data_IF_471683175082
#
_entry.id   IF_471683175082
#
_cell.length_a   1.000
_cell.length_b   1.000
_cell.length_c   1.000
_cell.angle_alpha   90.00
_cell.angle_beta   90.00
_cell.angle_gamma   90.00
#
_symmetry.space_group_name_H-M   'P 1'
#
loop_
_entity.id
_entity.type
_entity.pdbx_description
1 polymer ?
#
# COMPACT_ATOMS: atom_id res chain seq x y z
N UNK A 1 -21.11 -22.38 4.96
CA UNK A 1 -19.23 -23.09 4.92
C UNK A 1 -18.04 -22.05 5.55
N UNK A 2 -17.06 -22.44 5.98
CA UNK A 2 -15.91 -21.58 6.09
C UNK A 2 -15.34 -21.54 4.90
N UNK A 3 -14.75 -20.30 5.09
CA UNK A 3 -14.57 -20.13 3.51
C UNK A 3 -12.52 -20.64 3.89
N UNK A 4 -11.78 -21.33 3.06
CA UNK A 4 -10.85 -21.72 3.28
C UNK A 4 -9.53 -21.69 2.59
N UNK A 5 -9.49 -20.81 2.12
CA UNK A 5 -8.83 -19.72 1.04
C UNK A 5 -8.68 -18.46 0.64
N UNK A 6 -7.71 -17.66 0.52
CA UNK A 6 -8.09 -16.76 0.35
C UNK A 6 -7.64 -16.33 -1.39
N UNK A 7 -7.74 -15.49 -2.00
CA UNK A 7 -7.76 -14.79 -3.17
C UNK A 7 -7.15 -13.40 -3.54
N UNK A 8 -6.45 -13.39 -5.15
CA UNK A 8 -6.05 -11.93 -5.13
C UNK A 8 -7.56 -11.13 -5.44
N UNK A 9 -7.46 -10.27 -4.75
CA UNK A 9 -8.38 -8.89 -4.09
C UNK A 9 -7.67 -7.90 -6.20
N UNK A 10 -8.99 -8.26 -7.06
CA UNK A 10 -8.24 -7.80 -8.74
C UNK A 10 -9.29 -6.46 -8.42
N UNK A 11 -10.69 -6.17 -7.41
CA UNK A 11 -11.47 -5.29 -7.39
C UNK A 11 -10.10 -4.47 -6.82
N UNK A 12 -9.75 -4.04 -5.79
CA UNK A 12 -8.28 -3.12 -5.44
C UNK A 12 -7.10 -3.25 -6.17
N UNK A 13 -6.50 -3.97 -6.89
CA UNK A 13 -5.63 -3.67 -8.13
C UNK A 13 -6.74 -2.85 -9.39
N UNK A 14 -7.55 -3.13 -9.84
CA UNK A 14 -8.03 -2.14 -11.30
C UNK A 14 -8.07 -0.92 -10.54
N UNK A 15 -8.73 -0.85 -8.61
CA UNK A 15 -9.07 0.37 -8.42
C UNK A 15 -7.52 1.57 -8.09
N UNK A 16 -6.57 1.07 -8.34
CA UNK A 16 -5.14 1.33 -7.67
C UNK A 16 -4.70 1.44 -9.13
N UNK A 17 -5.11 1.02 -10.10
CA UNK A 17 -4.62 1.18 -11.89
C UNK A 17 -5.41 2.47 -11.97
N UNK A 18 -6.90 2.80 -12.02
CA UNK A 18 -7.23 3.60 -12.27
C UNK A 18 -6.65 5.33 -11.48
N UNK A 19 -6.82 5.08 -10.09
CA UNK A 19 -6.01 5.91 -9.68
C UNK A 19 -4.88 6.18 -10.39
N UNK A 20 -4.29 5.39 -10.16
CA UNK A 20 -2.65 5.26 -10.76
C UNK A 20 -2.71 6.30 -12.36
N UNK A 21 -3.22 5.75 -13.03
CA UNK A 21 -3.72 6.44 -14.35
C UNK A 21 -4.30 7.83 -14.71
N UNK A 22 -5.27 8.32 -13.81
CA UNK A 22 -5.91 9.78 -13.87
C UNK A 22 -4.91 10.43 -12.81
N UNK A 23 -4.25 10.09 -12.17
CA UNK A 23 -3.80 10.59 -10.72
C UNK A 23 -4.75 11.01 -9.88
N UNK A 24 -5.62 10.55 -9.84
CA UNK A 24 -7.25 10.93 -9.20
C UNK A 24 -6.87 9.83 -7.89
N UNK A 25 -6.45 9.73 -6.57
CA UNK A 25 -6.34 9.23 -5.77
C UNK A 25 -7.67 8.46 -4.54
N UNK A 26 -8.59 9.74 -4.87
CA UNK A 26 -9.84 9.54 -4.47
C UNK A 26 -10.63 8.71 -4.93
N UNK A 27 -10.26 8.18 -5.86
CA UNK A 27 -10.80 6.44 -6.63
C UNK A 27 -10.87 5.49 -5.57
N UNK A 28 -9.99 5.50 -4.92
CA UNK A 28 -9.18 4.42 -3.53
C UNK A 28 -10.24 3.95 -2.90
N UNK A 29 -11.02 5.05 -2.52
CA UNK A 29 -12.30 5.00 -1.85
C UNK A 29 -13.40 4.19 -1.76
N UNK A 30 -13.47 3.78 -3.56
CA UNK A 30 -14.52 2.54 -3.87
C UNK A 30 -13.95 1.63 -3.12
N UNK A 31 -12.51 1.35 -3.01
CA UNK A 31 -12.25 0.19 -1.98
C UNK A 31 -12.36 -1.37 -2.89
N UNK A 32 -11.90 -2.79 -2.27
CA UNK A 32 -12.22 -3.65 -2.73
C UNK A 32 -12.44 -4.62 -1.63
N UNK A 33 -12.11 -6.52 -1.76
CA UNK A 33 -11.87 -7.53 -0.39
C UNK A 33 -11.05 -6.73 0.72
N UNK A 34 -9.76 -5.92 0.42
CA UNK A 34 -8.95 -5.83 1.36
C UNK A 34 -9.82 -4.15 2.30
N UNK A 35 -10.50 -3.76 1.87
CA UNK A 35 -11.34 -2.74 2.51
C UNK A 35 -12.63 -3.57 2.98
N UNK A 36 -12.94 -4.23 3.06
CA UNK A 36 -14.55 -5.03 3.14
C UNK A 36 -14.31 -5.85 4.54
N UNK A 37 -14.70 -5.20 5.35
CA UNK A 37 -14.53 -5.84 6.91
C UNK A 37 -14.93 -7.51 7.44
N UNK A 38 -15.71 -8.40 6.09
CA UNK A 38 -16.18 -9.01 6.01
C UNK A 38 -15.29 -10.28 5.40
N UNK A 39 -14.53 -9.56 4.51
CA UNK A 39 -13.82 -10.50 3.42
C UNK A 39 -12.20 -10.10 3.25
N UNK A 40 -12.12 -8.71 4.23
CA UNK A 40 -10.41 -8.38 3.92
C UNK A 40 -9.44 -9.48 4.49
N UNK A 41 -9.72 -10.34 5.40
CA UNK A 41 -8.86 -11.41 5.85
C UNK A 41 -8.71 -12.37 4.96
N UNK A 42 -9.11 -12.09 3.62
CA UNK A 42 -9.11 -13.73 2.36
C UNK A 42 -8.21 -12.70 1.66
N UNK A 43 -7.91 -11.67 1.37
CA UNK A 43 -7.83 -10.63 0.63
C UNK A 43 -6.28 -10.61 -0.15
N UNK A 44 -5.85 -11.07 -0.90
CA UNK A 44 -4.27 -10.90 -1.57
C UNK A 44 -4.22 -10.07 -2.41
N UNK A 45 -3.56 -9.08 -1.48
CA UNK A 45 -3.57 -7.64 -2.34
C UNK A 45 -2.51 -7.34 -3.20
N UNK A 46 -2.15 -6.66 -4.11
CA UNK A 46 -1.32 -6.75 -5.47
C UNK A 46 -1.12 -5.75 -6.22
N UNK A 47 -0.43 -4.90 -6.48
CA UNK A 47 0.09 -3.84 -7.87
C UNK A 47 0.02 -4.39 -9.16
N UNK A 48 0.45 -5.48 -9.39
CA UNK A 48 0.66 -5.83 -10.99
C UNK A 48 1.23 -7.40 -10.94
N UNK A 49 1.05 -8.38 -11.71
CA UNK A 49 1.51 -9.61 -11.36
C UNK A 49 1.68 -9.89 -13.07
N UNK A 50 2.53 -11.19 -13.44
CA UNK A 50 2.89 -11.47 -14.97
C UNK A 50 1.81 -11.62 -16.00
N UNK A 51 0.27 -11.67 -15.65
CA UNK A 51 -0.74 -11.54 -16.62
C UNK A 51 -1.13 -9.70 -16.87
N UNK A 52 -0.77 -9.31 -15.96
CA UNK A 52 -1.50 -7.50 -15.62
C UNK A 52 -0.07 -7.02 -16.58
N UNK A 53 1.26 -7.17 -16.38
CA UNK A 53 2.53 -6.75 -16.63
C UNK A 53 2.24 -6.55 -18.69
N UNK A 54 2.98 -5.42 -18.95
CA UNK A 54 3.24 -5.49 -20.61
C UNK A 54 4.32 -6.32 -20.82
N UNK A 55 3.84 -7.27 -21.58
CA UNK A 55 4.55 -8.39 -22.05
C UNK A 55 5.33 -7.74 -23.79
N UNK A 56 4.39 -7.57 -24.42
CA UNK A 56 4.54 -7.17 -25.87
C UNK A 56 3.22 -6.59 -26.42
N UNK A 57 3.33 -5.65 -27.92
CA UNK A 57 2.29 -6.02 -28.58
C UNK A 57 1.05 -6.14 -28.83
N UNK A 58 1.63 -7.67 -29.09
CA UNK A 58 -0.01 -8.73 -29.31
C UNK A 58 -0.56 -9.40 -28.00
N UNK A 59 0.45 -8.48 -26.77
CA UNK A 59 0.23 -9.01 -25.44
C UNK A 59 0.20 -8.00 -24.42
N UNK A 60 -0.45 -6.60 -24.75
CA UNK A 60 0.18 -5.48 -23.56
C UNK A 60 -0.65 -5.25 -22.75
N UNK A 61 -1.31 -6.89 -22.06
CA UNK A 61 -1.31 -6.44 -20.40
C UNK A 61 -2.69 -5.29 -20.12
N UNK A 62 -2.30 -4.99 -18.70
CA UNK A 62 -2.85 -3.94 -18.49
C UNK A 62 -2.09 -3.51 -17.17
N UNK A 63 -1.26 -3.08 -17.34
CA UNK A 63 0.34 -2.39 -16.67
C UNK A 63 -0.09 -1.32 -16.09
N UNK A 64 0.03 -1.13 -14.99
CA UNK A 64 0.62 0.42 -14.13
C UNK A 64 1.39 1.03 -14.67
N UNK A 65 1.42 2.25 -15.31
CA UNK A 65 2.48 2.82 -16.21
C UNK A 65 3.28 4.09 -15.17
N UNK A 66 2.21 4.58 -13.93
CA UNK A 66 3.07 5.39 -13.56
C UNK A 66 2.73 5.27 -12.14
N UNK A 67 3.39 6.04 -10.83
CA UNK A 67 3.39 5.92 -9.33
C UNK A 67 3.32 4.87 -9.30
N UNK A 68 4.33 3.69 -9.36
CA UNK A 68 4.30 1.81 -9.04
C UNK A 68 4.93 2.09 -7.35
N UNK A 69 5.37 3.41 -7.50
CA UNK A 69 6.12 3.02 -5.90
C UNK A 69 4.91 3.37 -4.42
N UNK A 70 3.83 4.83 -5.15
CA UNK A 70 2.98 4.83 -4.39
C UNK A 70 1.66 3.92 -4.33
N UNK A 71 1.71 3.18 -5.48
CA UNK A 71 0.76 1.85 -5.35
C UNK A 71 1.24 0.81 -4.67
N UNK A 72 2.35 0.27 -4.46
CA UNK A 72 2.74 -0.60 -3.71
C UNK A 72 2.57 0.11 -1.68
N UNK A 73 2.97 1.56 -1.89
CA UNK A 73 2.57 1.75 -0.34
C UNK A 73 1.48 2.06 0.03
N UNK A 74 -0.02 1.80 -1.17
CA UNK A 74 -1.20 1.78 -0.59
C UNK A 74 -1.24 0.34 -0.09
N UNK A 75 -0.93 -0.87 -0.93
CA UNK A 75 -1.26 -2.11 -0.47
C UNK A 75 -0.09 -2.81 1.06
N UNK A 76 1.25 -2.18 0.92
CA UNK A 76 1.58 -2.10 1.96
C UNK A 76 0.88 -1.58 3.57
N UNK A 77 0.43 -0.27 3.48
CA UNK A 77 -0.47 0.27 4.33
C UNK A 77 -1.72 0.35 5.03
N UNK A 78 -2.61 -0.63 4.04
CA UNK A 78 -3.99 -0.80 4.22
C UNK A 78 -3.80 -2.86 4.94
N UNK A 79 -5.05 -3.10 5.29
CA UNK A 79 -5.27 -4.56 5.38
C UNK A 79 -5.14 -5.15 4.01
N UNK A 80 -5.05 -6.48 4.43
CA UNK A 80 -4.97 -7.74 3.48
C UNK A 80 -3.76 -8.27 3.37
N UNK A 81 -3.45 -9.34 2.77
CA UNK A 81 -1.77 -9.52 2.65
C UNK A 81 -1.48 -9.34 1.27
N UNK A 82 0.02 -8.31 1.16
CA UNK A 82 0.25 -8.12 0.34
C UNK A 82 1.54 -8.79 -0.62
N UNK A 83 0.91 -8.63 -2.50
CA UNK A 83 1.85 -9.66 -2.77
C UNK A 83 2.73 -8.68 -3.35
N UNK A 84 4.20 -8.59 -3.61
CA UNK A 84 4.46 -7.74 -3.94
C UNK A 84 5.33 -8.02 -5.37
N UNK A 85 5.13 -7.42 -6.66
CA UNK A 85 5.72 -8.23 -8.10
C UNK A 85 7.08 -8.16 -8.09
N UNK A 86 7.51 -9.34 -8.83
CA UNK A 86 9.25 -9.52 -8.64
C UNK A 86 9.85 -8.51 -9.09
N UNK A 87 8.86 -7.82 -10.37
CA UNK A 87 9.83 -6.64 -11.44
C UNK A 87 9.93 -5.85 -10.33
N UNK A 88 8.69 -5.06 -9.38
CA UNK A 88 8.58 -3.99 -8.81
C UNK A 88 9.40 -4.21 -7.55
N UNK A 89 9.96 -5.02 -6.91
CA UNK A 89 10.32 -5.62 -6.48
C UNK A 89 12.11 -5.01 -6.59
N UNK A 90 12.39 -5.81 -8.29
CA UNK A 90 14.22 -5.05 -8.55
C UNK A 90 14.09 -3.40 -9.00
N UNK A 91 12.59 -2.94 -9.28
CA UNK A 91 12.93 -1.64 -9.79
C UNK A 91 13.00 -0.91 -8.69
N UNK A 92 12.22 -0.94 -7.41
CA UNK A 92 11.79 0.00 -6.31
C UNK A 92 11.93 -0.87 -5.29
N UNK A 93 13.52 -1.51 -5.09
CA UNK A 93 13.69 -2.48 -3.98
C UNK A 93 13.66 -1.65 -2.50
N UNK A 94 14.48 -0.56 -2.96
CA UNK A 94 14.56 0.03 -1.31
C UNK A 94 13.69 0.86 -1.03
N UNK A 95 12.34 1.41 -1.46
CA UNK A 95 11.49 1.96 -1.25
C UNK A 95 10.29 1.12 -0.18
N UNK A 96 10.14 -0.39 -1.48
CA UNK A 96 9.40 -1.42 -1.24
C UNK A 96 9.98 -2.23 0.44
N UNK A 97 10.83 -2.09 0.43
CA UNK A 97 11.90 -2.75 1.66
C UNK A 97 11.56 -1.81 3.00
N UNK A 98 11.28 -0.52 2.52
CA UNK A 98 11.09 0.59 3.82
C UNK A 98 9.46 0.54 4.30
N UNK A 99 8.80 0.14 2.94
CA UNK A 99 7.03 -0.06 3.10
C UNK A 99 6.88 -0.73 4.04
N UNK A 100 7.54 -2.30 3.59
CA UNK A 100 7.41 -3.71 4.36
C UNK A 100 7.76 -3.36 5.19
N UNK A 101 8.59 -2.78 6.15
CA UNK A 101 9.10 -2.34 7.51
C UNK A 101 7.96 -1.65 8.34
N UNK A 102 7.59 -0.24 7.97
CA UNK A 102 6.76 0.78 8.27
C UNK A 102 5.77 -0.54 8.79
N UNK A 103 5.09 -1.32 7.48
CA UNK A 103 3.66 -2.39 7.90
C UNK A 103 4.02 -3.25 9.51
N UNK A 104 5.15 -3.87 8.86
CA UNK A 104 5.95 -4.88 10.14
C UNK A 104 5.91 -4.21 11.88
N UNK A 105 6.41 -2.76 11.67
CA UNK A 105 6.60 -2.27 12.84
C UNK A 105 5.55 -1.63 13.51
N UNK A 106 4.15 -1.09 13.04
CA UNK A 106 2.85 -1.20 13.24
C UNK A 106 1.76 -1.70 13.43
N UNK A 107 2.62 -3.33 13.16
CA UNK A 107 2.18 -4.61 13.36
C UNK A 107 0.79 -4.68 12.67
N UNK A 108 0.51 -4.16 11.16
CA UNK A 108 -0.04 -4.28 10.07
C UNK A 108 -0.42 -5.70 10.06
N UNK A 109 -2.03 -6.37 10.26
CA UNK A 109 -2.03 -7.65 9.68
C UNK A 109 -3.33 -7.26 8.23
N UNK A 110 -3.40 -8.47 7.85
CA UNK A 110 -4.54 -8.79 6.93
C UNK A 110 -5.86 -8.11 7.57
N UNK A 111 -6.50 -8.41 8.76
CA UNK A 111 -7.53 -7.89 9.69
C UNK A 111 -7.41 -6.43 10.33
N UNK A 112 -6.11 -5.72 10.05
CA UNK A 112 -6.19 -4.40 10.62
C UNK A 112 -7.22 -3.52 10.15
N UNK A 113 -7.81 -2.24 11.39
CA UNK A 113 -8.94 -1.80 11.18
C UNK A 113 -8.07 -0.24 10.24
N UNK A 114 -8.89 -0.20 9.48
CA UNK A 114 -8.17 1.34 8.34
C UNK A 114 -9.38 2.02 8.27
N UNK A 115 -9.47 3.50 8.11
CA UNK A 115 -10.16 4.78 8.14
C UNK A 115 -9.93 5.73 7.18
N UNK A 116 -10.61 6.03 6.16
CA UNK A 116 -9.88 7.23 5.03
C UNK A 116 -9.85 8.40 6.20
N UNK A 117 -8.86 9.29 6.56
CA UNK A 117 -8.79 10.46 6.95
C UNK A 117 -8.85 11.47 5.84
N UNK A 118 -8.62 11.49 4.33
CA UNK A 118 -8.95 12.63 3.18
C UNK A 118 -9.05 11.86 2.23
N UNK A 119 -10.06 11.72 1.17
CA UNK A 119 -10.31 11.40 -0.20
C UNK A 119 -11.20 12.41 -0.93
N UNK A 120 -10.18 13.37 -1.90
CA UNK A 120 -10.46 14.58 -2.67
C UNK A 120 -9.77 14.81 -3.86
N UNK A 121 -9.90 14.43 -4.67
CA UNK A 121 -9.16 14.02 -6.36
C UNK A 121 -8.27 13.75 -5.75
N UNK A 122 -6.64 14.39 -6.20
CA UNK A 122 -5.11 13.96 -6.35
C UNK A 122 -4.62 13.40 -4.65
N UNK A 123 -5.92 13.73 -3.56
CA UNK A 123 -5.50 13.79 -2.17
C UNK A 123 -6.23 12.58 -1.93
N UNK A 124 -5.45 11.70 -1.60
CA UNK A 124 -5.85 10.11 -0.17
C UNK A 124 -4.92 10.22 0.88
N UNK A 125 -5.74 9.94 1.73
CA UNK A 125 -5.33 9.71 3.24
C UNK A 125 -6.02 8.67 4.20
N UNK A 126 -5.27 7.82 4.60
CA UNK A 126 -5.35 6.39 5.13
C UNK A 126 -4.34 6.53 6.19
N UNK A 127 -5.76 5.72 7.69
CA UNK A 127 -5.38 5.48 8.70
C UNK A 127 -5.03 3.82 8.78
N UNK A 128 -4.51 3.35 9.21
CA UNK A 128 -4.65 1.97 9.40
C UNK A 128 -4.03 1.86 10.60
N UNK A 129 -4.40 0.72 11.69
CA UNK A 129 -4.67 0.26 13.16
C UNK A 129 -3.76 -1.13 12.99
N UNK A 130 -2.80 -1.36 13.15
CA UNK A 130 -2.12 -2.21 13.75
C UNK A 130 -1.99 -2.92 15.15
N UNK A 131 -1.46 -4.04 15.77
CA UNK A 131 -1.00 -4.82 17.00
C UNK A 131 0.06 -3.47 17.07
N UNK A 132 0.38 -3.34 17.13
CA UNK A 132 1.89 -1.95 17.65
C UNK A 132 1.79 -0.74 17.57
N UNK A 133 0.78 -0.15 16.44
CA UNK A 133 0.26 1.07 16.44
C UNK A 133 -0.31 1.25 15.19
N UNK A 134 -0.36 2.77 15.01
CA UNK A 134 -1.16 3.08 13.96
C UNK A 134 0.15 3.94 12.52
N UNK A 135 -0.32 3.23 11.00
CA UNK A 135 0.32 3.60 9.89
C UNK A 135 -0.38 4.78 9.16
N UNK A 136 0.00 6.15 9.26
CA UNK A 136 -0.67 7.20 7.71
C UNK A 136 -0.09 6.87 6.88
N UNK A 137 -0.82 6.56 5.52
CA UNK A 137 -0.19 6.96 4.27
C UNK A 137 -1.04 8.12 4.27
N UNK A 138 -0.29 9.07 3.31
CA UNK A 138 -0.43 10.37 2.92
C UNK A 138 -0.12 10.76 1.52
N UNK A 139 -1.06 10.44 0.59
CA UNK A 139 -0.69 10.22 -0.48
C UNK A 139 -1.13 12.05 -1.33
N UNK A 140 -0.67 12.94 -0.70
CA UNK A 140 -1.10 14.55 -1.02
C UNK A 140 -0.19 15.23 0.25
N UNK A 141 0.05 16.45 -0.87
CA UNK A 141 1.28 17.63 -0.39
C UNK A 141 0.34 18.93 0.61
N UNK A 142 -0.87 18.28 0.85
CA UNK A 142 -1.66 19.30 1.51
C UNK A 142 -2.12 18.88 3.14
N UNK A 143 -1.56 17.40 3.31
CA UNK A 143 -1.93 16.58 4.71
C UNK A 143 -1.00 17.07 5.61
N UNK A 144 -0.84 17.77 6.77
CA UNK A 144 -0.01 17.67 7.52
C UNK A 144 -0.69 16.81 8.69
N UNK A 145 0.08 15.54 9.64
CA UNK A 145 -0.28 14.55 10.24
C UNK A 145 -0.49 15.07 11.65
N UNK A 146 -1.07 14.79 12.27
CA UNK A 146 -1.39 15.29 13.71
C UNK A 146 -0.61 14.96 15.21
N UNK A 147 -0.49 15.83 15.86
CA UNK A 147 0.02 15.43 16.81
C UNK A 147 -0.03 13.57 17.50
N UNK A 148 2.16 13.06 17.83
CA UNK A 148 1.58 12.20 18.03
C UNK A 148 2.25 11.29 16.66
N UNK A 149 2.41 11.88 15.69
CA UNK A 149 2.88 10.98 14.67
C UNK A 149 4.39 11.61 14.29
N UNK A 150 5.63 10.84 13.72
CA UNK A 150 6.30 10.93 13.14
C UNK A 150 6.46 10.75 11.57
N UNK A 151 6.95 11.70 10.55
CA UNK A 151 7.37 11.08 9.26
C UNK A 151 8.45 10.47 8.98
N UNK A 152 7.99 9.17 8.69
CA UNK A 152 8.88 7.51 8.58
C UNK A 152 9.55 7.34 6.79
N UNK A 153 8.69 7.55 6.40
CA UNK A 153 9.25 7.80 4.91
C UNK A 153 8.82 8.34 3.84
N UNK A 154 9.45 9.27 2.90
CA UNK A 154 8.73 10.16 1.98
C UNK A 154 9.04 9.52 0.86
N UNK A 155 8.31 9.11 0.00
CA UNK A 155 8.24 8.36 -1.65
C UNK A 155 7.66 9.79 -2.42
N UNK A 156 8.33 9.59 -3.80
CA UNK A 156 7.74 10.57 -4.53
C UNK A 156 6.71 11.19 -4.67
N UNK A 157 5.66 10.57 -4.50
CA UNK A 157 4.06 10.66 -4.21
C UNK A 157 3.48 10.72 -3.02
N UNK A 158 4.15 10.36 -2.28
CA UNK A 158 3.47 9.77 -0.69
C UNK A 158 4.37 9.90 0.44
N UNK A 159 3.76 10.08 1.61
CA UNK A 159 4.52 9.90 3.16
C UNK A 159 4.01 9.02 3.77
N UNK A 160 4.46 8.16 4.69
CA UNK A 160 4.19 7.50 5.51
C UNK A 160 4.44 8.17 6.70
N UNK A 161 3.60 8.17 8.21
CA UNK A 161 3.52 8.83 9.70
C UNK A 161 3.17 7.38 10.40
N UNK A 162 4.00 7.14 11.00
CA UNK A 162 4.22 6.58 12.36
C UNK A 162 4.20 7.06 13.78
N UNK A 163 2.95 6.56 14.24
CA UNK A 163 2.59 6.75 15.72
C UNK A 163 3.73 6.83 16.78
N UNK A 164 4.13 7.54 17.55
CA UNK A 164 5.31 8.15 18.04
C UNK A 164 5.47 6.55 19.27
N UNK A 165 4.33 5.68 19.75
CA UNK A 165 4.70 5.15 20.76
C UNK A 165 5.51 3.63 19.89
N UNK A 166 5.39 3.76 18.27
CA UNK A 166 5.78 2.44 17.56
C UNK A 166 7.73 2.88 17.72
N UNK A 167 7.88 1.60 18.09
CA UNK A 167 10.04 1.80 17.61
C UNK A 167 9.78 1.33 15.80
N UNK A 168 10.44 2.97 15.68
CA UNK A 168 11.04 3.09 14.34
C UNK A 168 12.89 2.93 14.16
N UNK A 169 13.20 2.33 15.21
CA UNK A 169 14.85 2.29 14.70
C UNK A 169 14.86 1.07 13.50
N UNK A 170 14.17 0.76 12.63
CA UNK A 170 14.34 0.35 11.17
C UNK A 170 13.91 1.41 10.31
N UNK A 171 14.14 2.54 10.61
CA UNK A 171 14.58 3.95 8.98
C UNK A 171 15.86 3.99 9.13
N UNK A 172 16.87 3.35 9.82
CA UNK A 172 18.48 3.49 9.33
C UNK A 172 18.94 1.86 8.98
N UNK A 173 17.61 1.20 8.19
CA UNK A 173 17.66 0.06 7.41
C UNK A 173 19.24 -0.28 7.31
N UNK A 174 20.12 -0.89 7.91
CA UNK A 174 21.38 -1.88 6.99
C UNK A 174 21.05 -1.56 5.24
N UNK A 175 22.48 -1.04 4.95
CA UNK A 175 22.60 -1.31 3.43
C UNK A 175 23.15 -2.90 3.31
N UNK A 176 22.38 -4.12 3.62
CA UNK A 176 22.44 -5.26 3.16
C UNK A 176 22.75 -5.27 1.89
N UNK A 177 22.90 -6.11 1.47
CA UNK A 177 23.72 -6.96 0.25
C UNK A 177 22.30 -8.08 0.52
N UNK A 178 21.01 -8.29 0.18
CA UNK A 178 20.22 -8.93 0.05
C UNK A 178 20.37 -9.79 -1.24
N UNK A 179 20.76 -10.72 -1.71
CA UNK A 179 20.62 -11.81 -2.89
C UNK A 179 19.34 -11.86 -2.79
#
# INVERSE_FOLDING_TARGET
GKIMSATFDFTTRYTVRDACASNTWSKLNTGGLATDNSYKRYAVTFVENHDTQYRSASEPGDPIKSFIETANAYIMATPGTPCVFLKHWKDYKKSIKQQIYARKAAGISNESNMSVLMSEGVNYVVKTTGDKGSLILAISNKYTAPSGYTKVLLGSNYHLYMENKVNTAWTSVPSGNYQ
#
